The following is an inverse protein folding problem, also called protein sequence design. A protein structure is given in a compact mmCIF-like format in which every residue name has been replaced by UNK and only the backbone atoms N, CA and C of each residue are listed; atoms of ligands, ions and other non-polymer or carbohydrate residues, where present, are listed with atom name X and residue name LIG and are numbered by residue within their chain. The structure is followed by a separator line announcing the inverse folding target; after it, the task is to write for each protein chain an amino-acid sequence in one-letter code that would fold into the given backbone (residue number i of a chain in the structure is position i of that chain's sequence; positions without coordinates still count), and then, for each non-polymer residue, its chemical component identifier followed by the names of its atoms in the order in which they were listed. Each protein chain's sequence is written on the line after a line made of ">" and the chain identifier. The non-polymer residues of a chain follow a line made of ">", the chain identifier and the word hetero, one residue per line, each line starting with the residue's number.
data_IF_545983395222
#
_entry.id   IF_545983395222
#
_cell.length_a   1.000
_cell.length_b   1.000
_cell.length_c   1.000
_cell.angle_alpha   90.00
_cell.angle_beta   90.00
_cell.angle_gamma   90.00
#
_symmetry.space_group_name_H-M   'P 1'
#
loop_
_entity.id
_entity.type
_entity.pdbx_description
1 polymer ?
#
# COMPACT_ATOMS: atom_id res chain seq x y z
N UNK A 1 -27.71 25.09 -6.99
CA UNK A 1 -26.13 24.53 -8.43
C UNK A 1 -26.43 23.46 -8.63
N UNK A 2 -26.99 22.78 -9.98
CA UNK A 2 -26.46 21.82 -10.31
C UNK A 2 -25.10 21.87 -10.45
N UNK A 3 -25.08 20.08 -9.92
CA UNK A 3 -23.60 19.24 -10.08
C UNK A 3 -22.97 19.60 -11.31
N UNK A 4 -21.57 20.27 -11.54
CA UNK A 4 -21.28 20.52 -12.98
C UNK A 4 -20.90 19.07 -13.08
N UNK A 5 -21.16 18.38 -14.88
CA UNK A 5 -20.78 17.80 -15.45
C UNK A 5 -19.17 17.88 -16.13
N UNK A 6 -18.77 16.81 -16.00
CA UNK A 6 -17.05 16.59 -16.76
C UNK A 6 -17.31 15.39 -17.69
N UNK A 7 -16.80 15.60 -18.73
CA UNK A 7 -16.62 14.57 -19.67
C UNK A 7 -15.39 14.53 -20.20
N UNK A 8 -15.08 12.91 -19.74
CA UNK A 8 -13.35 12.72 -20.26
C UNK A 8 -13.98 12.08 -21.60
N UNK A 9 -13.18 12.81 -22.58
CA UNK A 9 -13.43 12.29 -24.07
C UNK A 9 -12.37 11.55 -24.90
N UNK A 10 -12.73 10.77 -25.74
CA UNK A 10 -11.79 10.33 -26.85
C UNK A 10 -10.48 9.24 -26.28
N UNK A 11 -10.22 8.70 -25.19
CA UNK A 11 -9.30 8.13 -24.58
C UNK A 11 -9.74 6.54 -24.59
N UNK A 12 -8.82 5.75 -24.11
CA UNK A 12 -8.99 4.49 -23.87
C UNK A 12 -9.26 4.15 -22.48
N UNK A 13 -10.13 3.39 -22.04
CA UNK A 13 -10.54 3.18 -20.86
C UNK A 13 -10.04 1.71 -20.37
N UNK A 14 -9.10 1.45 -19.35
CA UNK A 14 -9.42 0.54 -18.58
C UNK A 14 -10.14 0.38 -17.10
N UNK A 15 -10.76 -0.37 -17.22
CA UNK A 15 -12.03 -0.06 -16.36
C UNK A 15 -11.38 -0.73 -14.90
N UNK A 16 -10.37 -1.26 -14.64
CA UNK A 16 -9.93 -2.01 -13.34
C UNK A 16 -10.31 -3.27 -13.29
N UNK A 17 -11.05 -3.86 -14.07
CA UNK A 17 -11.41 -5.78 -13.91
C UNK A 17 -10.38 -6.32 -14.36
N UNK A 18 -9.17 -5.97 -15.04
CA UNK A 18 -8.37 -6.83 -15.85
C UNK A 18 -8.51 -7.42 -17.10
N UNK A 19 -9.62 -6.19 -17.75
CA UNK A 19 -10.49 -6.86 -19.06
C UNK A 19 -9.55 -5.67 -19.92
N UNK A 20 -9.33 -5.70 -21.42
CA UNK A 20 -8.33 -4.87 -21.98
C UNK A 20 -9.49 -3.75 -22.03
N UNK A 21 -8.39 -2.37 -22.16
CA UNK A 21 -9.11 -0.89 -22.77
C UNK A 21 -9.61 -0.98 -23.56
N UNK A 22 -11.11 -0.22 -23.61
CA UNK A 22 -11.44 -0.14 -24.71
C UNK A 22 -11.54 1.43 -24.93
N UNK A 23 -12.15 1.69 -26.33
CA UNK A 23 -12.43 3.39 -26.38
C UNK A 23 -13.78 3.87 -25.94
N UNK A 24 -13.74 5.12 -25.53
CA UNK A 24 -14.95 5.59 -24.86
C UNK A 24 -15.10 6.61 -24.25
N UNK A 25 -16.22 7.71 -23.70
CA UNK A 25 -16.18 8.83 -22.84
C UNK A 25 -16.30 7.89 -21.62
N UNK A 26 -15.96 8.90 -20.81
CA UNK A 26 -16.17 8.58 -19.13
C UNK A 26 -16.49 10.18 -18.75
N UNK A 27 -18.11 10.05 -18.29
CA UNK A 27 -18.46 11.07 -17.71
C UNK A 27 -18.88 11.00 -15.75
N UNK A 28 -18.19 12.26 -15.24
CA UNK A 28 -18.54 12.80 -13.86
C UNK A 28 -19.28 13.63 -13.51
N UNK A 29 -20.32 13.56 -12.70
CA UNK A 29 -20.97 14.51 -12.02
C UNK A 29 -21.21 14.28 -10.68
N UNK A 30 -20.93 15.46 -9.93
CA UNK A 30 -21.03 15.26 -8.51
C UNK A 30 -20.06 14.14 -7.32
N UNK A 31 -18.94 14.24 -8.63
CA UNK A 31 -17.75 13.24 -7.61
C UNK A 31 -17.98 11.75 -8.29
N UNK A 32 -19.11 11.49 -8.71
CA UNK A 32 -19.12 10.20 -8.93
C UNK A 32 -19.05 9.59 -10.49
N UNK A 33 -18.86 8.90 -11.07
CA UNK A 33 -19.21 8.21 -12.22
C UNK A 33 -21.01 7.93 -12.56
N UNK A 34 -20.74 8.77 -13.83
CA UNK A 34 -22.51 8.95 -14.20
C UNK A 34 -22.55 7.82 -15.04
N UNK A 35 -21.92 8.00 -16.03
CA UNK A 35 -22.34 7.06 -17.29
C UNK A 35 -20.77 6.43 -17.70
N UNK A 36 -20.29 5.65 -18.55
CA UNK A 36 -19.18 5.02 -19.91
C UNK A 36 -19.97 4.50 -21.10
N UNK A 37 -19.28 5.16 -21.95
CA UNK A 37 -20.15 4.82 -23.13
C UNK A 37 -19.51 5.97 -24.59
N UNK A 38 -20.89 6.89 -24.78
CA UNK A 38 -20.21 7.98 -25.30
C UNK A 38 -21.46 9.01 -25.76
N UNK A 39 -21.13 9.97 -26.52
CA UNK A 39 -21.90 11.16 -26.58
C UNK A 39 -22.96 11.87 -25.63
N UNK A 40 -22.17 11.61 -24.45
CA UNK A 40 -22.97 12.43 -23.51
C UNK A 40 -22.53 13.66 -24.16
N UNK A 41 -23.12 14.95 -23.29
CA UNK A 41 -23.17 16.63 -23.01
C UNK A 41 -22.33 16.94 -21.55
N UNK A 42 -21.40 17.25 -21.37
CA UNK A 42 -21.05 17.78 -20.24
C UNK A 42 -20.64 19.25 -20.25
N UNK A 43 -20.55 20.45 -19.01
CA UNK A 43 -20.32 21.61 -18.73
C UNK A 43 -18.29 21.39 -18.85
N UNK A 44 -18.03 20.56 -18.84
CA UNK A 44 -16.58 20.49 -19.03
C UNK A 44 -15.85 19.49 -19.45
N UNK A 45 -15.70 20.07 -21.08
CA UNK A 45 -14.66 18.54 -21.60
C UNK A 45 -13.21 18.27 -21.22
N UNK A 46 -12.61 17.37 -20.69
CA UNK A 46 -11.28 17.03 -21.03
C UNK A 46 -11.10 16.17 -22.29
N UNK A 47 -10.09 16.35 -22.90
CA UNK A 47 -9.41 15.73 -24.30
C UNK A 47 -8.36 14.81 -23.79
N UNK A 48 -9.14 13.96 -23.87
CA UNK A 48 -8.30 12.29 -23.81
C UNK A 48 -7.79 11.55 -24.60
N UNK A 49 -7.65 12.36 -25.99
CA UNK A 49 -7.23 11.87 -27.29
C UNK A 49 -5.75 10.90 -26.99
N UNK A 50 -5.28 9.88 -27.28
CA UNK A 50 -4.14 9.51 -27.07
C UNK A 50 -3.69 8.83 -25.78
N UNK A 51 -4.88 8.76 -24.78
CA UNK A 51 -4.68 8.85 -23.03
C UNK A 51 -5.14 7.50 -23.06
N UNK A 52 -4.76 6.84 -22.22
CA UNK A 52 -5.40 5.85 -21.63
C UNK A 52 -5.98 6.59 -19.55
N UNK A 53 -7.30 6.13 -19.64
CA UNK A 53 -7.99 6.83 -18.30
C UNK A 53 -7.82 4.97 -17.94
N UNK A 54 -7.07 5.82 -16.45
CA UNK A 54 -7.44 4.39 -15.71
C UNK A 54 -8.28 4.84 -13.80
N UNK A 55 -8.72 3.44 -13.32
CA UNK A 55 -8.87 3.87 -12.04
C UNK A 55 -8.28 4.51 -11.22
N UNK A 56 -7.94 5.27 -9.91
CA UNK A 56 -7.50 5.72 -9.10
C UNK A 56 -6.44 3.66 -8.52
N UNK A 57 -5.31 4.69 -8.60
CA UNK A 57 -4.65 3.31 -7.75
C UNK A 57 -4.60 3.35 -6.82
N UNK A 58 -4.16 2.03 -5.99
CA UNK A 58 -3.91 1.74 -4.97
C UNK A 58 -2.53 1.42 -4.31
N UNK A 59 -2.11 1.43 -3.28
CA UNK A 59 -1.10 1.05 -2.48
C UNK A 59 -1.47 0.57 -1.03
N UNK A 60 -1.73 -1.11 -1.01
CA UNK A 60 -1.61 -1.43 0.29
C UNK A 60 -0.84 -1.60 1.42
N UNK A 61 0.24 -0.58 1.42
CA UNK A 61 1.38 -1.25 2.04
C UNK A 61 2.85 -0.58 1.50
N UNK A 62 2.04 0.96 2.89
CA UNK A 62 3.25 2.05 3.03
C UNK A 62 3.39 2.30 4.71
N UNK A 63 4.65 3.38 4.36
CA UNK A 63 5.06 4.11 5.56
C UNK A 63 5.09 5.77 5.81
N UNK A 64 3.95 6.11 5.66
CA UNK A 64 3.71 7.50 5.18
C UNK A 64 5.04 8.58 5.98
N UNK A 65 5.25 7.85 7.53
CA UNK A 65 5.79 8.69 8.48
C UNK A 65 7.47 8.37 7.91
N UNK A 66 7.44 7.65 7.37
CA UNK A 66 9.17 7.47 7.02
C UNK A 66 9.39 7.98 5.34
N UNK A 67 10.60 8.83 5.62
CA UNK A 67 11.18 9.14 4.15
C UNK A 67 12.51 8.44 3.95
N UNK A 68 12.86 7.67 4.62
CA UNK A 68 14.46 6.89 4.74
C UNK A 68 14.24 5.98 6.14
N UNK A 69 15.15 5.00 5.64
CA UNK A 69 15.45 4.04 6.35
C UNK A 69 16.92 4.54 7.19
N UNK A 70 17.55 5.81 7.13
CA UNK A 70 18.22 6.23 7.97
C UNK A 70 17.74 6.75 9.77
N UNK A 71 18.38 5.31 10.44
CA UNK A 71 18.28 5.67 11.40
C UNK A 71 18.86 6.90 12.65
N UNK A 72 19.78 6.80 11.47
CA UNK A 72 20.74 8.12 12.74
C UNK A 72 20.17 9.46 12.61
N UNK A 73 19.99 9.65 10.99
CA UNK A 73 19.10 10.81 10.92
C UNK A 73 17.99 11.32 11.49
N UNK A 74 17.15 10.30 11.42
CA UNK A 74 16.07 9.93 12.51
C UNK A 74 16.10 10.60 13.90
N UNK A 75 17.33 9.73 14.75
CA UNK A 75 17.31 10.14 15.90
C UNK A 75 17.25 11.79 16.12
N UNK A 76 18.32 12.43 15.05
CA UNK A 76 18.98 13.71 15.30
C UNK A 76 17.56 14.87 14.53
N UNK A 77 16.70 14.17 14.04
CA UNK A 77 15.43 15.19 13.91
C UNK A 77 14.77 15.42 14.70
N UNK A 78 14.15 16.44 14.82
CA UNK A 78 12.97 16.77 15.95
C UNK A 78 11.45 15.98 15.68
N UNK A 79 10.81 15.01 16.67
CA UNK A 79 9.81 15.08 16.42
C UNK A 79 8.26 15.48 15.82
N UNK A 80 8.15 16.29 15.30
CA UNK A 80 7.63 17.16 14.72
C UNK A 80 7.88 16.95 13.38
N UNK A 81 9.10 17.26 13.44
CA UNK A 81 9.34 16.89 11.75
C UNK A 81 8.80 15.80 10.35
N UNK A 82 9.12 14.80 10.55
CA UNK A 82 8.33 13.56 10.38
C UNK A 82 6.84 13.82 9.72
N UNK A 83 6.30 14.79 10.73
CA UNK A 83 4.20 15.01 10.06
C UNK A 83 5.08 15.89 8.87
N UNK A 84 5.92 16.54 8.67
CA UNK A 84 5.79 17.74 7.52
C UNK A 84 6.46 16.78 6.14
N UNK A 85 7.23 15.88 7.20
CA UNK A 85 8.05 14.95 5.78
C UNK A 85 7.00 14.17 4.93
N UNK A 86 6.34 14.06 6.06
CA UNK A 86 4.33 12.94 5.68
C UNK A 86 3.80 14.04 4.61
N UNK A 87 3.24 14.83 4.93
CA UNK A 87 2.98 15.76 4.06
C UNK A 87 3.34 15.75 2.50
N UNK A 88 4.52 15.61 2.97
CA UNK A 88 5.92 15.47 1.08
C UNK A 88 5.21 14.17 0.37
N UNK A 89 5.14 13.54 1.30
CA UNK A 89 5.55 11.92 0.98
C UNK A 89 4.30 11.32 0.64
N UNK A 90 3.19 11.98 0.81
CA UNK A 90 1.62 11.80 0.99
C UNK A 90 1.73 11.88 -0.53
N UNK A 91 2.21 13.59 -0.90
CA UNK A 91 1.84 14.38 -2.17
C UNK A 91 2.80 13.98 -3.31
N UNK A 92 3.65 13.23 -2.88
CA UNK A 92 4.52 12.60 -3.81
C UNK A 92 4.54 11.23 -4.83
N UNK A 93 3.36 10.21 -3.04
CA UNK A 93 2.54 8.95 -3.58
C UNK A 93 1.02 9.36 -4.78
N UNK A 94 0.70 10.42 -4.16
CA UNK A 94 -0.48 11.05 -5.25
C UNK A 94 -0.12 11.41 -6.12
N UNK A 95 0.91 12.03 -6.31
CA UNK A 95 1.45 12.83 -7.73
C UNK A 95 1.90 11.48 -8.97
N UNK A 96 2.22 9.89 -8.56
CA UNK A 96 2.18 8.79 -9.47
C UNK A 96 0.80 8.06 -9.56
N UNK A 97 -0.24 9.07 -9.31
CA UNK A 97 -1.84 7.95 -9.38
C UNK A 97 -2.19 6.98 -8.22
N UNK A 98 -1.38 7.24 -7.14
CA UNK A 98 -1.85 6.63 -6.20
C UNK A 98 -3.50 7.36 -5.79
N UNK A 99 -4.27 7.40 -5.49
CA UNK A 99 -5.84 7.96 -4.64
C UNK A 99 -5.76 7.37 -3.78
N UNK A 100 -5.60 6.02 -3.40
CA UNK A 100 -5.33 5.75 -1.84
C UNK A 100 -4.74 4.41 -1.16
N UNK A 101 -4.14 4.64 0.34
CA UNK A 101 -3.00 4.02 0.80
C UNK A 101 -3.37 2.80 2.08
N UNK A 102 -3.08 2.42 1.95
CA UNK A 102 -2.83 1.81 3.64
C UNK A 102 -1.75 1.68 3.85
N UNK A 103 -1.52 2.52 5.51
CA UNK A 103 -0.28 2.68 5.87
C UNK A 103 -0.09 1.58 7.04
N UNK A 104 1.15 0.71 6.92
CA UNK A 104 1.33 -0.44 7.36
C UNK A 104 2.04 0.07 8.21
N UNK A 105 2.23 1.48 9.15
CA UNK A 105 2.73 2.08 10.77
C UNK A 105 3.40 3.37 10.71
N UNK A 106 2.96 4.21 11.61
CA UNK A 106 3.59 5.48 11.69
C UNK A 106 2.32 6.12 11.28
N UNK A 107 1.82 6.54 10.45
CA UNK A 107 0.24 7.50 10.52
C UNK A 107 -0.27 7.55 11.82
N UNK A 108 -0.55 8.18 13.09
CA UNK A 108 -1.57 8.48 13.03
C UNK A 108 -2.53 8.76 12.85
N UNK A 109 -3.93 9.30 13.94
CA UNK A 109 -5.43 9.70 13.74
C UNK A 109 -5.18 10.62 12.84
N UNK A 110 -4.31 12.08 13.06
CA UNK A 110 -3.92 13.37 13.44
C UNK A 110 -3.65 13.62 11.70
N UNK A 111 -2.72 12.54 11.38
CA UNK A 111 -2.22 12.54 9.87
C UNK A 111 -3.73 12.38 9.01
N UNK A 112 -4.62 11.29 9.29
CA UNK A 112 -5.45 10.71 8.37
C UNK A 112 -6.41 11.92 8.71
N UNK A 113 -6.61 12.51 9.82
CA UNK A 113 -7.32 13.58 9.75
C UNK A 113 -7.12 15.63 8.89
N UNK A 114 -5.84 15.12 9.10
CA UNK A 114 -5.43 16.48 8.27
C UNK A 114 -5.76 16.28 6.47
N UNK A 115 -5.55 15.05 6.17
CA UNK A 115 -5.74 14.44 4.75
C UNK A 115 -7.72 15.08 4.69
N UNK A 116 -8.47 14.43 5.45
CA UNK A 116 -9.72 14.35 5.55
C UNK A 116 -9.88 16.02 5.53
N UNK A 117 -9.53 17.12 6.26
CA UNK A 117 -9.87 18.36 6.56
C UNK A 117 -9.33 19.12 5.23
N UNK A 118 -8.12 18.32 4.64
CA UNK A 118 -7.48 19.38 3.48
C UNK A 118 -6.76 20.23 4.26
N UNK A 119 -6.39 19.57 5.10
CA UNK A 119 -4.99 20.20 5.32
C UNK A 119 -3.86 20.27 4.67
N UNK A 120 -3.38 19.13 4.73
CA UNK A 120 -2.77 18.17 3.66
C UNK A 120 -3.16 17.68 2.14
N UNK A 121 -2.74 17.61 1.04
CA UNK A 121 -2.90 16.96 -0.07
C UNK A 121 -2.27 15.70 -0.16
N UNK A 122 -2.63 14.85 -0.50
CA UNK A 122 -2.73 13.43 -0.55
C UNK A 122 -3.61 12.51 -0.76
N UNK A 123 -3.13 10.92 -1.13
CA UNK A 123 -4.36 9.73 -1.42
C UNK A 123 -5.28 9.86 0.31
N UNK A 124 -6.07 9.08 -0.07
CA UNK A 124 -7.31 8.76 0.85
C UNK A 124 -6.37 7.59 1.79
N UNK A 125 -6.54 7.66 3.06
CA UNK A 125 -5.69 6.47 3.87
C UNK A 125 -6.59 5.66 4.99
N UNK A 126 -6.38 4.33 4.78
CA UNK A 126 -6.44 3.52 6.26
C UNK A 126 -5.11 3.78 7.34
N UNK A 127 -5.15 3.82 8.27
CA UNK A 127 -4.10 3.67 8.90
C UNK A 127 -4.20 2.40 10.23
N UNK A 128 -3.23 1.63 10.48
CA UNK A 128 -2.50 0.72 11.38
C UNK A 128 -2.40 1.65 12.94
N UNK A 129 -2.09 2.49 12.91
CA UNK A 129 -1.34 3.14 14.16
C UNK A 129 0.06 2.35 14.27
N UNK A 130 0.29 1.48 14.19
CA UNK A 130 1.52 0.41 14.89
C UNK A 130 1.47 -0.62 14.36
N UNK A 131 2.51 -1.00 14.22
CA UNK A 131 3.06 -2.58 14.25
C UNK A 131 2.92 -3.32 15.61
N UNK A 132 1.79 -4.56 15.89
CA UNK A 132 1.96 -5.01 17.01
C UNK A 132 3.36 -6.13 16.80
N UNK A 133 4.44 -6.67 17.52
CA UNK A 133 5.18 -7.41 17.89
C UNK A 133 5.43 -8.40 19.35
N UNK A 134 6.05 -8.88 19.15
CA UNK A 134 6.77 -9.49 20.54
C UNK A 134 7.69 -8.84 20.79
N UNK A 135 8.52 -9.19 22.10
CA UNK A 135 9.51 -8.77 22.34
C UNK A 135 10.74 -9.81 21.82
N UNK A 136 12.12 -9.01 21.14
CA UNK A 136 12.75 -9.34 20.32
C UNK A 136 12.25 -9.94 19.02
N UNK A 137 11.43 -9.32 18.35
CA UNK A 137 10.59 -9.40 17.43
C UNK A 137 10.91 -8.43 16.60
N UNK A 138 10.20 -8.37 15.22
CA UNK A 138 10.58 -7.29 13.75
C UNK A 138 10.28 -6.06 14.37
N UNK A 139 9.15 -5.37 15.21
CA UNK A 139 8.89 -3.99 16.15
C UNK A 139 9.79 -4.22 17.06
N UNK A 140 10.73 -4.63 17.60
CA UNK A 140 11.20 -4.48 18.95
C UNK A 140 12.65 -3.65 18.69
N UNK A 141 12.94 -2.44 19.16
CA UNK A 141 13.77 -1.31 18.53
C UNK A 141 15.06 -1.50 19.13
N UNK A 142 14.78 -2.22 20.13
CA UNK A 142 16.19 -2.21 21.33
C UNK A 142 17.39 -3.11 20.68
N UNK A 143 18.44 -2.49 21.30
CA UNK A 143 19.69 -2.64 20.70
C UNK A 143 20.44 -3.61 21.92
N UNK A 144 21.63 -4.55 21.14
CA UNK A 144 22.24 -4.89 22.72
C UNK A 144 23.12 -4.28 23.59
N UNK A 145 23.26 -2.72 23.14
CA UNK A 145 23.67 -1.86 24.39
C UNK A 145 22.46 -1.67 25.13
N UNK A 146 21.77 -1.47 25.29
CA UNK A 146 20.34 -1.76 26.13
C UNK A 146 19.49 -0.28 25.32
N UNK A 147 20.17 0.31 24.37
CA UNK A 147 19.64 1.54 23.78
C UNK A 147 18.21 1.24 23.11
N UNK A 148 16.96 1.56 23.23
CA UNK A 148 16.19 2.09 22.31
C UNK A 148 15.98 2.86 20.86
N UNK A 149 15.84 2.54 19.82
CA UNK A 149 16.45 2.98 18.69
C UNK A 149 14.95 3.15 17.53
N UNK A 150 13.63 3.47 18.06
CA UNK A 150 12.42 3.03 17.41
C UNK A 150 12.67 4.36 15.87
N UNK A 151 12.31 3.62 15.14
CA UNK A 151 11.65 3.85 14.27
C UNK A 151 10.62 4.54 13.65
N UNK A 152 9.64 4.06 14.73
CA UNK A 152 8.42 5.39 15.22
C UNK A 152 8.58 5.32 16.62
N UNK A 153 8.65 6.51 16.88
CA UNK A 153 8.63 7.05 18.32
C UNK A 153 7.21 7.30 18.84
N UNK A 154 7.25 6.27 20.30
CA UNK A 154 5.48 6.37 20.71
C UNK A 154 5.18 7.80 20.97
N UNK A 155 4.54 8.11 20.75
CA UNK A 155 3.38 9.25 21.13
C UNK A 155 2.15 9.11 21.51
N UNK A 156 1.10 10.41 22.49
CA UNK A 156 -0.24 10.01 22.65
C UNK A 156 -1.52 9.62 21.82
N UNK A 157 -1.03 9.61 20.15
CA UNK A 157 -1.56 9.20 19.39
C UNK A 157 -1.27 7.88 18.70
N UNK A 158 -0.14 7.39 18.80
CA UNK A 158 0.54 5.95 18.56
C UNK A 158 1.16 5.35 19.43
N UNK A 159 0.34 4.47 20.01
CA UNK A 159 1.05 3.71 21.43
C UNK A 159 2.18 2.63 21.35
N UNK A 160 2.69 2.15 22.30
CA UNK A 160 4.01 1.42 22.10
C UNK A 160 3.14 -0.50 21.18
N UNK A 161 4.06 -0.80 20.14
CA UNK A 161 3.44 -2.26 19.49
C UNK A 161 3.60 -2.87 20.60
N UNK A 162 4.78 -3.26 21.24
CA UNK A 162 5.33 -4.42 21.91
C UNK A 162 4.28 -4.74 22.98
N UNK A 163 3.91 -6.04 22.86
CA UNK A 163 2.94 -7.12 23.42
C UNK A 163 3.50 -8.44 23.43
N UNK A 164 3.23 -9.27 24.37
CA UNK A 164 3.67 -10.58 24.64
C UNK A 164 2.16 -11.18 25.64
N UNK A 165 1.91 -12.32 25.33
CA UNK A 165 1.16 -13.15 25.60
C UNK A 165 -0.63 -12.60 25.43
N UNK A 166 -1.56 -13.49 25.21
CA UNK A 166 -2.97 -13.11 25.09
C UNK A 166 -3.59 -12.19 25.19
N UNK A 167 -3.35 -11.85 26.88
CA UNK A 167 -4.17 -11.18 27.50
C UNK A 167 -3.95 -9.44 27.49
N UNK A 168 -2.36 -9.56 27.06
CA UNK A 168 -1.47 -8.08 26.40
C UNK A 168 -2.35 -7.84 25.17
N UNK A 169 -2.48 -8.77 24.37
CA UNK A 169 -3.08 -8.97 22.75
C UNK A 169 -4.57 -8.28 22.70
N UNK A 170 -5.12 -8.89 23.70
CA UNK A 170 -6.43 -7.84 23.54
C UNK A 170 -6.47 -6.48 23.79
N UNK A 171 -5.17 -6.25 24.81
CA UNK A 171 -5.46 -4.73 25.41
C UNK A 171 -4.86 -4.15 24.71
N UNK A 172 -3.72 -4.12 23.42
CA UNK A 172 -2.97 -3.55 22.94
C UNK A 172 -4.03 -3.47 21.45
N UNK A 173 -4.84 -5.04 20.94
CA UNK A 173 -5.57 -4.35 19.67
C UNK A 173 -6.91 -3.33 19.89
N UNK A 174 -7.39 -3.35 21.39
CA UNK A 174 -8.27 -2.43 21.63
C UNK A 174 -7.38 -0.77 21.78
N UNK A 175 -6.41 -0.73 22.15
CA UNK A 175 -5.71 0.61 22.36
C UNK A 175 -5.33 0.89 20.67
N UNK A 176 -4.92 0.05 19.98
CA UNK A 176 -4.94 0.61 17.79
C UNK A 176 -6.14 0.99 17.53
N UNK A 177 -7.43 0.00 18.13
CA UNK A 177 -8.97 0.81 17.87
C UNK A 177 -9.19 2.12 18.38
N UNK A 178 -9.11 1.94 19.36
CA UNK A 178 -9.32 3.29 20.22
C UNK A 178 -8.51 4.55 19.44
N UNK A 179 -7.29 4.36 19.14
CA UNK A 179 -6.25 5.59 18.40
C UNK A 179 -6.67 5.46 17.27
N UNK A 180 -7.96 5.03 16.82
CA UNK A 180 -8.30 5.19 15.61
C UNK A 180 -8.15 4.19 14.36
N UNK A 181 -7.01 2.87 14.39
CA UNK A 181 -6.85 2.00 13.54
C UNK A 181 -8.23 1.70 12.28
N UNK A 182 -8.21 1.64 11.43
CA UNK A 182 -8.99 1.26 10.18
C UNK A 182 -8.59 -0.61 10.04
N UNK A 183 -7.20 -0.67 10.10
CA UNK A 183 -6.83 -2.39 10.32
C UNK A 183 -5.66 -1.91 11.48
N UNK A 184 -5.53 -3.39 11.89
CA UNK A 184 -4.73 -3.91 12.94
C UNK A 184 -3.01 -4.70 11.95
N UNK A 185 -2.36 -3.94 12.23
CA UNK A 185 -1.07 -4.76 11.44
C UNK A 185 0.09 -5.16 12.42
N UNK A 186 0.08 -6.63 12.60
CA UNK A 186 1.05 -7.48 13.26
C UNK A 186 2.27 -7.68 12.54
N UNK A 187 3.09 -8.47 13.20
CA UNK A 187 4.36 -9.14 12.77
C UNK A 187 4.48 -10.19 13.17
N UNK A 188 4.42 -11.35 12.48
CA UNK A 188 4.33 -12.75 12.62
C UNK A 188 5.58 -13.63 12.30
N UNK A 189 6.51 -13.01 11.47
CA UNK A 189 8.39 -13.33 11.76
C UNK A 189 9.01 -12.27 11.82
N UNK A 190 10.05 -12.50 11.73
CA UNK A 190 11.40 -11.43 11.48
C UNK A 190 11.45 -10.87 10.44
N UNK A 191 11.97 -10.18 10.32
CA UNK A 191 12.44 -9.29 9.02
C UNK A 191 13.98 -8.46 8.50
N UNK A 192 13.89 -8.02 7.39
CA UNK A 192 15.01 -7.88 6.59
C UNK A 192 15.78 -6.38 7.53
N UNK A 193 15.03 -5.60 7.96
CA UNK A 193 15.13 -4.51 8.15
C UNK A 193 15.74 -4.19 10.02
N UNK A 194 15.02 -5.40 10.19
CA UNK A 194 15.19 -5.33 12.17
C UNK A 194 17.09 -6.14 11.99
N UNK A 195 17.96 -5.35 12.85
CA UNK A 195 18.98 -6.05 12.57
C UNK A 195 19.17 -7.61 13.88
N UNK A 196 18.71 -7.84 14.13
CA UNK A 196 18.79 -9.26 15.36
C UNK A 196 17.75 -10.16 15.00
N UNK A 197 16.49 -10.15 14.42
CA UNK A 197 15.82 -11.48 14.22
C UNK A 197 15.84 -11.93 12.85
N UNK A 198 15.54 -12.96 12.80
CA UNK A 198 15.67 -13.83 11.64
C UNK A 198 14.77 -13.99 10.69
N UNK A 199 14.46 -13.47 9.42
CA UNK A 199 13.11 -13.49 8.56
C UNK A 199 12.84 -14.82 8.78
N UNK A 200 13.55 -15.67 8.78
CA UNK A 200 12.70 -17.20 8.57
C UNK A 200 12.02 -17.49 10.06
N UNK A 201 12.32 -17.09 11.20
CA UNK A 201 11.38 -18.00 12.41
C UNK A 201 10.29 -16.59 12.61
N UNK A 202 9.73 -18.10 13.00
CA UNK A 202 8.16 -17.31 13.29
C UNK A 202 7.83 -16.52 14.75
N UNK A 203 7.33 -15.40 14.78
CA UNK A 203 6.86 -15.07 16.11
C UNK A 203 5.11 -15.12 16.32
N UNK A 204 4.77 -14.95 17.50
CA UNK A 204 4.01 -14.56 18.15
C UNK A 204 3.24 -16.25 17.94
N UNK A 205 2.51 -16.33 18.91
CA UNK A 205 2.12 -18.16 19.16
C UNK A 205 -0.06 -18.25 18.15
N UNK A 206 0.27 -18.83 18.04
CA UNK A 206 -1.20 -19.53 17.35
C UNK A 206 -2.63 -18.56 18.71
N UNK A 207 -2.51 -18.97 19.96
CA UNK A 207 -3.42 -18.11 21.06
C UNK A 207 -3.09 -16.80 21.03
N UNK A 208 -2.01 -16.25 21.08
CA UNK A 208 -1.79 -14.63 20.91
C UNK A 208 -2.74 -14.10 19.42
N UNK A 209 -2.51 -14.95 18.13
CA UNK A 209 -3.12 -13.93 16.86
C UNK A 209 -4.49 -14.84 17.01
N UNK A 210 -5.05 -15.86 17.75
CA UNK A 210 -6.27 -16.20 17.69
C UNK A 210 -7.25 -14.54 18.77
N UNK A 211 -6.72 -14.45 19.60
CA UNK A 211 -7.19 -13.00 19.99
C UNK A 211 -7.34 -11.94 19.35
N UNK A 212 -6.04 -11.91 18.91
CA UNK A 212 -5.70 -10.59 17.75
C UNK A 212 -6.83 -10.44 16.74
N UNK A 213 -7.02 -11.51 16.16
CA UNK A 213 -8.12 -11.47 15.05
C UNK A 213 -9.30 -11.24 15.61
N UNK A 214 -9.86 -12.18 16.73
CA UNK A 214 -11.01 -12.37 17.35
C UNK A 214 -11.47 -10.71 18.02
N UNK A 215 -10.32 -10.15 18.50
CA UNK A 215 -10.49 -8.52 18.86
C UNK A 215 -10.94 -7.52 17.69
N UNK A 216 -10.06 -7.88 16.28
CA UNK A 216 -9.69 -7.29 15.81
C UNK A 216 -11.82 -7.14 15.18
N UNK A 217 -12.52 -8.48 14.55
CA UNK A 217 -13.43 -8.85 14.02
C UNK A 217 -14.91 -7.95 14.72
N UNK A 218 -14.45 -8.45 16.34
CA UNK A 218 -15.47 -7.47 17.13
C UNK A 218 -15.58 -6.00 16.48
N UNK A 219 -14.71 -5.59 16.57
CA UNK A 219 -14.92 -3.97 15.90
C UNK A 219 -14.92 -3.81 14.65
N UNK A 220 -14.71 -4.87 13.48
CA UNK A 220 -15.32 -5.01 12.54
C UNK A 220 -14.42 -4.08 11.49
N UNK A 221 -12.44 -4.42 11.90
CA UNK A 221 -11.53 -4.35 11.46
C UNK A 221 -10.71 -5.20 10.86
N UNK A 222 -10.24 -5.28 9.79
CA UNK A 222 -9.03 -6.94 9.33
C UNK A 222 -7.44 -6.39 9.76
N UNK A 223 -7.23 -7.41 9.70
CA UNK A 223 -5.42 -7.89 10.26
C UNK A 223 -4.58 -8.21 8.98
N UNK A 224 -3.44 -7.26 9.05
CA UNK A 224 -2.66 -7.13 7.93
C UNK A 224 -1.54 -7.79 8.83
N UNK A 225 -0.52 -8.78 8.20
CA UNK A 225 0.63 -9.28 8.70
C UNK A 225 1.65 -9.59 8.07
N UNK A 226 3.19 -8.35 8.72
CA UNK A 226 4.06 -8.64 8.24
C UNK A 226 4.88 -10.49 8.47
N UNK A 227 4.75 -11.06 7.41
CA UNK A 227 5.01 -12.18 7.61
C UNK A 227 6.04 -12.72 6.41
N UNK A 228 7.29 -13.11 6.68
CA UNK A 228 8.51 -13.44 5.86
C UNK A 228 8.67 -15.20 5.81
N UNK A 229 8.57 -15.50 7.34
CA UNK A 229 8.51 -17.30 6.91
C UNK A 229 7.70 -18.05 6.92
N UNK A 230 7.67 -19.04 6.18
CA UNK A 230 6.48 -19.88 6.03
C UNK A 230 5.99 -20.06 7.23
N UNK A 231 6.54 -20.64 8.15
CA UNK A 231 5.28 -21.10 9.67
C UNK A 231 4.69 -19.73 10.54
N UNK A 232 5.69 -18.14 10.39
CA UNK A 232 4.33 -17.07 10.77
C UNK A 232 3.88 -16.99 9.29
N UNK A 233 3.68 -17.28 8.36
CA UNK A 233 2.32 -17.14 7.42
C UNK A 233 1.90 -17.90 7.74
N UNK A 234 1.73 -19.40 7.94
CA UNK A 234 0.58 -20.52 7.97
C UNK A 234 0.00 -20.50 9.40
N UNK A 235 1.00 -19.98 10.10
CA UNK A 235 0.29 -19.23 11.62
C UNK A 235 -0.70 -18.35 11.38
N UNK A 236 -0.54 -17.10 10.60
CA UNK A 236 -1.38 -16.44 10.00
C UNK A 236 -2.72 -16.54 9.82
N UNK A 237 -2.36 -17.45 8.27
CA UNK A 237 -3.47 -17.63 7.65
C UNK A 237 -4.31 -18.40 8.00
N UNK A 238 -4.03 -19.34 9.22
CA UNK A 238 -4.56 -20.34 10.07
C UNK A 238 -5.69 -19.89 10.98
N UNK A 239 -5.45 -18.33 11.58
CA UNK A 239 -5.65 -17.84 12.47
C UNK A 239 -6.35 -16.90 11.80
N UNK A 240 -7.23 -16.65 10.50
CA UNK A 240 -8.19 -15.88 9.89
C UNK A 240 -7.38 -14.49 9.51
N UNK A 241 -6.15 -13.74 9.09
CA UNK A 241 -5.74 -12.60 9.19
C UNK A 241 -5.98 -12.42 7.61
N UNK A 242 -6.32 -11.63 7.35
CA UNK A 242 -6.55 -11.26 5.69
C UNK A 242 -5.38 -11.19 4.66
N UNK A 243 -4.24 -10.56 5.31
CA UNK A 243 -3.10 -10.32 4.01
C UNK A 243 -2.20 -10.38 4.77
N UNK A 244 -1.44 -11.38 3.43
CA UNK A 244 0.38 -11.25 4.31
C UNK A 244 0.89 -10.46 2.96
N UNK A 245 1.89 -9.52 4.51
CA UNK A 245 2.76 -8.60 3.47
C UNK A 245 3.88 -9.41 3.01
N UNK A 246 4.52 -9.17 2.32
CA UNK A 246 5.89 -9.58 2.06
C UNK A 246 5.79 -11.22 1.21
N UNK A 247 5.46 -12.12 2.22
CA UNK A 247 5.50 -13.23 1.61
C UNK A 247 6.98 -13.91 1.08
N UNK A 248 7.95 -13.65 1.56
CA UNK A 248 8.99 -14.17 1.11
C UNK A 248 9.30 -15.67 1.29
N UNK A 249 8.90 -16.20 1.71
CA UNK A 249 9.44 -17.63 1.88
C UNK A 249 8.63 -18.36 2.08
N UNK A 250 7.15 -18.32 1.28
CA UNK A 250 6.54 -18.73 0.70
C UNK A 250 6.59 -20.29 0.65
N UNK A 251 6.10 -21.56 0.94
CA UNK A 251 6.15 -22.92 0.47
C UNK A 251 4.67 -23.28 0.20
N UNK A 252 4.73 -24.89 -0.63
CA UNK A 252 3.87 -24.95 -1.02
C UNK A 252 2.28 -25.01 -0.25
N UNK A 253 2.80 -25.60 1.09
CA UNK A 253 1.82 -25.56 2.10
C UNK A 253 1.36 -24.16 2.43
N UNK A 254 2.01 -23.03 2.69
CA UNK A 254 1.68 -21.82 2.69
C UNK A 254 0.46 -21.56 1.86
N UNK A 255 1.12 -21.70 0.16
CA UNK A 255 0.57 -21.35 -0.98
C UNK A 255 -1.23 -21.84 -1.24
N UNK A 256 -1.01 -23.11 -0.16
CA UNK A 256 -2.72 -23.90 -0.53
C UNK A 256 -3.15 -23.64 0.49
N UNK A 257 -2.80 -23.13 1.98
CA UNK A 257 -3.84 -22.64 2.82
C UNK A 257 -4.49 -21.05 2.35
N UNK A 258 -3.35 -20.33 1.53
CA UNK A 258 -3.58 -19.30 1.28
C UNK A 258 -4.55 -19.16 0.38
N UNK A 259 -4.78 -20.33 -0.49
CA UNK A 259 -6.05 -20.60 -1.44
C UNK A 259 -7.13 -20.75 -0.95
N UNK A 260 -6.97 -21.88 0.22
CA UNK A 260 -8.38 -22.27 0.90
C UNK A 260 -8.86 -21.25 1.80
N UNK A 261 -8.14 -20.55 2.54
CA UNK A 261 -8.67 -19.31 3.32
C UNK A 261 -9.24 -18.25 2.63
N UNK A 262 -9.07 -17.64 1.31
CA UNK A 262 -8.91 -16.35 0.56
C UNK A 262 -8.19 -15.77 0.88
N UNK A 263 -6.84 -15.72 1.95
CA UNK A 263 -5.79 -14.82 2.23
C UNK A 263 -4.82 -13.91 1.02
N UNK A 264 -5.11 -12.47 1.21
CA UNK A 264 -4.51 -12.23 0.12
C UNK A 264 -2.96 -12.37 0.15
N UNK A 265 -2.09 -12.05 -0.97
CA UNK A 265 -0.83 -11.70 -0.75
C UNK A 265 -0.92 -9.95 -0.95
N UNK A 266 0.22 -9.30 -0.03
CA UNK A 266 0.95 -8.05 -0.77
C UNK A 266 2.20 -7.56 -1.13
N UNK A 267 2.68 -8.14 -1.86
CA UNK A 267 4.33 -8.39 -2.16
C UNK A 267 5.00 -7.82 -1.78
N UNK A 268 5.30 -6.33 -2.07
CA UNK A 268 6.15 -5.23 -2.14
C UNK A 268 7.39 -5.69 -2.37
N UNK A 269 7.33 -6.40 -4.00
CA UNK A 269 8.74 -6.76 -4.27
C UNK A 269 10.18 -5.17 -3.99
N UNK A 270 9.89 -4.54 -4.25
CA UNK A 270 10.76 -3.39 -4.68
C UNK A 270 11.17 -3.34 -2.95
N UNK A 271 10.88 -3.63 -1.87
CA UNK A 271 11.42 -3.38 -0.54
C UNK A 271 12.72 -3.99 -0.56
N UNK A 272 13.14 -5.31 -0.66
CA UNK A 272 14.52 -5.55 -0.25
C UNK A 272 15.36 -5.21 -1.86
N UNK A 273 15.29 -4.90 -2.62
CA UNK A 273 15.89 -4.04 -3.71
C UNK A 273 16.10 -2.20 -3.25
N UNK A 274 15.03 -2.09 -2.32
CA UNK A 274 15.20 -0.64 -1.92
C UNK A 274 16.92 -0.28 -0.82
N UNK A 275 16.58 -1.37 -0.23
CA UNK A 275 17.74 -1.65 0.97
C UNK A 275 18.94 -1.12 0.51
N UNK A 276 19.20 -2.82 -0.39
CA UNK A 276 20.10 -2.15 -1.26
C UNK A 276 20.83 -1.44 -1.80
N UNK A 277 20.18 -0.32 -2.59
CA UNK A 277 19.91 0.70 -3.55
C UNK A 277 20.42 1.87 -2.68
N UNK A 278 19.71 2.26 -1.41
CA UNK A 278 19.86 2.83 -0.27
C UNK A 278 21.71 2.86 0.45
N UNK A 279 21.73 1.52 0.80
CA UNK A 279 22.85 1.39 0.74
C UNK A 279 23.88 1.42 -0.08
N UNK A 280 23.72 1.11 -1.17
CA UNK A 280 24.27 1.47 -2.11
C UNK A 280 24.54 3.11 -2.40
N UNK A 281 23.57 4.18 -2.30
CA UNK A 281 23.64 5.37 -2.18
C UNK A 281 24.44 6.07 -0.91
N UNK A 282 24.69 5.09 0.07
CA UNK A 282 25.59 5.91 1.63
C UNK A 282 25.02 6.19 2.44
N UNK A 283 23.75 5.48 2.47
CA UNK A 283 22.18 5.49 3.70
C UNK A 283 23.59 4.29 4.57
N UNK A 284 23.18 4.87 5.95
CA UNK A 284 24.08 4.39 6.70
C UNK A 284 22.88 3.23 7.07
N UNK A 285 22.95 2.38 6.66
CA UNK A 285 22.07 1.13 6.61
C UNK A 285 22.56 0.06 7.74
N UNK A 286 22.54 -0.88 8.30
CA UNK A 286 23.18 -2.02 9.48
C UNK A 286 23.67 -3.47 8.33
N UNK A 287 24.65 -3.70 8.41
CA UNK A 287 25.16 -4.49 7.30
C UNK A 287 24.62 -5.81 7.55
N UNK A 288 24.04 -6.25 8.45
CA UNK A 288 23.55 -7.02 8.35
C UNK A 288 22.06 -7.24 7.48
N UNK A 289 21.32 -5.94 7.85
CA UNK A 289 19.93 -6.20 7.13
C UNK A 289 20.20 -5.89 5.83
N UNK A 290 21.50 -5.47 4.58
CA UNK A 290 21.91 -4.85 3.48
C UNK A 290 21.98 -6.55 3.39
N UNK A 291 22.75 -7.42 4.26
CA UNK A 291 22.96 -9.11 4.18
C UNK A 291 21.89 -9.52 3.84
N UNK A 292 20.80 -9.82 4.95
CA UNK A 292 19.69 -10.42 4.57
C UNK A 292 18.65 -9.67 3.23
N UNK A 293 18.93 -9.02 2.90
CA UNK A 293 18.16 -8.25 2.18
C UNK A 293 18.64 -8.50 0.41
N UNK A 294 19.70 -9.06 0.07
CA UNK A 294 20.53 -9.78 -1.11
C UNK A 294 20.47 -11.32 -1.07
N UNK A 295 20.12 -11.88 0.44
CA UNK A 295 19.86 -13.23 0.42
C UNK A 295 18.39 -13.33 -0.55
N UNK A 296 17.12 -12.20 0.16
CA UNK A 296 15.96 -12.47 0.03
C UNK A 296 14.99 -12.30 -1.19
N UNK A 297 15.95 -11.26 -2.22
CA UNK A 297 15.63 -10.68 -3.08
C UNK A 297 14.71 -11.52 -4.48
N UNK A 298 16.00 -12.91 -4.95
CA UNK A 298 15.96 -13.71 -5.36
C UNK A 298 14.50 -14.90 -5.05
N UNK A 299 14.93 -15.20 -3.82
CA UNK A 299 13.87 -15.99 -2.84
C UNK A 299 12.30 -15.08 -3.10
N UNK A 300 12.07 -14.15 -2.47
CA UNK A 300 10.92 -13.07 -2.73
C UNK A 300 10.11 -13.50 -4.18
N UNK A 301 11.08 -13.35 -5.17
CA UNK A 301 10.37 -13.12 -6.61
C UNK A 301 10.53 -14.40 -6.69
N UNK A 302 11.04 -15.70 -6.64
CA UNK A 302 10.60 -17.00 -7.08
C UNK A 302 8.93 -17.42 -6.08
N UNK A 303 9.03 -17.20 -4.67
CA UNK A 303 7.97 -16.79 -3.85
C UNK A 303 6.72 -16.66 -4.31
N UNK A 304 7.11 -15.38 -4.76
CA UNK A 304 5.73 -14.12 -6.02
C UNK A 304 5.29 -14.98 -7.16
N UNK A 305 6.13 -15.60 -8.08
CA UNK A 305 5.52 -16.19 -9.06
C UNK A 305 5.31 -17.75 -8.64
N UNK A 306 5.49 -18.75 -8.25
CA UNK A 306 4.78 -19.53 -7.55
C UNK A 306 3.27 -19.28 -6.88
N UNK A 307 3.05 -18.32 -6.08
CA UNK A 307 1.81 -17.85 -5.92
C UNK A 307 1.17 -17.29 -6.93
N UNK A 308 1.54 -16.73 -7.90
CA UNK A 308 0.75 -16.25 -9.22
C UNK A 308 0.71 -17.28 -10.07
N UNK A 309 1.36 -18.29 -10.57
CA UNK A 309 0.82 -19.34 -10.72
C UNK A 309 -0.19 -20.38 -10.31
N UNK A 310 -0.09 -20.54 -9.32
CA UNK A 310 -1.33 -20.95 -8.14
C UNK A 310 -2.35 -20.39 -8.27
N UNK A 311 -2.51 -19.05 -8.56
CA UNK A 311 -3.91 -18.25 -8.57
C UNK A 311 -4.03 -17.84 -7.06
N UNK A 312 -2.95 -17.26 -5.72
CA UNK A 312 -3.31 -16.51 -4.89
C UNK A 312 -3.71 -15.15 -5.35
N UNK A 313 -4.72 -14.53 -4.47
CA UNK A 313 -5.19 -13.61 -4.67
C UNK A 313 -4.45 -12.28 -4.46
N UNK A 314 -3.68 -11.61 -4.97
CA UNK A 314 -2.78 -10.49 -5.31
C UNK A 314 -2.94 -9.17 -4.91
N UNK A 315 -2.72 -8.12 -4.14
CA UNK A 315 -2.96 -6.93 -4.26
C UNK A 315 -1.94 -5.93 -4.02
N UNK A 316 -1.69 -4.98 -4.85
CA UNK A 316 -0.28 -4.02 -5.19
C UNK A 316 -0.10 -3.33 -3.61
N UNK A 317 0.86 -3.40 -2.84
CA UNK A 317 1.63 -2.88 -2.33
C UNK A 317 3.37 -2.53 -2.23
N UNK A 318 4.08 -1.56 -1.71
CA UNK A 318 5.11 -1.37 -2.04
C UNK A 318 6.34 -1.56 -1.25
N UNK A 319 5.44 -1.44 0.40
CA UNK A 319 6.28 -0.69 1.29
C UNK A 319 6.89 0.66 1.70
N UNK A 320 6.71 1.49 0.67
CA UNK A 320 7.10 2.81 0.64
C UNK A 320 7.43 3.50 1.64
N UNK A 321 8.22 4.57 1.94
CA UNK A 321 9.11 4.37 2.95
C UNK A 321 10.51 4.12 3.36
N UNK A 322 10.40 2.38 2.84
CA UNK A 322 11.72 1.84 3.01
C UNK A 322 12.47 1.97 1.27
N UNK A 323 11.56 2.15 0.36
CA UNK A 323 11.85 3.04 -1.25
C UNK A 323 10.90 4.19 -1.08
N UNK A 324 12.07 4.70 -1.59
CA UNK A 324 11.35 6.69 -1.90
C UNK A 324 9.83 6.65 -2.67
N UNK A 325 8.83 7.59 -1.57
CA UNK A 325 7.47 7.91 -1.88
C UNK A 325 7.60 8.52 -3.54
N UNK A 326 6.51 8.52 -4.08
CA UNK A 326 6.24 8.93 -5.75
C UNK A 326 7.39 7.20 -6.34
N UNK A 327 8.52 6.61 -6.28
CA UNK A 327 8.54 5.29 -6.56
C UNK A 327 7.60 4.06 -6.75
N UNK A 328 6.53 4.41 -6.24
CA UNK A 328 5.86 3.35 -6.12
C UNK A 328 5.22 2.26 -7.30
N UNK A 329 5.25 2.96 -8.00
CA UNK A 329 4.65 2.48 -9.68
C UNK A 329 6.00 1.07 -10.01
N UNK A 330 7.27 1.57 -9.49
CA UNK A 330 8.14 0.46 -9.64
C UNK A 330 7.57 -1.64 -9.13
N UNK A 331 6.80 -1.74 -8.73
CA UNK A 331 6.32 -2.53 -8.59
C UNK A 331 5.50 -3.35 -9.50
N UNK A 332 4.92 -2.50 -10.25
CA UNK A 332 4.23 -3.01 -11.22
C UNK A 332 4.65 -4.07 -12.26
N UNK A 333 6.05 -3.44 -12.29
CA UNK A 333 6.96 -4.03 -13.31
C UNK A 333 7.23 -5.37 -12.85
N UNK A 334 8.20 -5.24 -11.55
CA UNK A 334 8.11 -6.34 -11.04
C UNK A 334 7.70 -7.47 -10.21
N UNK A 335 5.83 -7.27 -10.15
CA UNK A 335 5.17 -8.20 -10.50
C UNK A 335 4.29 -8.72 -11.75
N UNK A 336 5.17 -8.06 -12.91
CA UNK A 336 4.66 -8.58 -14.19
C UNK A 336 5.99 -9.44 -14.59
N UNK A 337 6.94 -8.73 -14.16
CA UNK A 337 8.60 -9.74 -14.32
C UNK A 337 8.38 -11.26 -13.39
N UNK A 338 7.19 -11.71 -12.47
CA UNK A 338 7.06 -12.30 -11.72
C UNK A 338 5.95 -13.19 -11.93
N UNK A 339 5.12 -12.65 -13.26
CA UNK A 339 4.37 -13.72 -14.53
C UNK A 339 3.20 -12.93 -14.31
N UNK A 340 2.77 -12.15 -13.92
CA UNK A 340 1.27 -11.87 -14.27
C UNK A 340 1.41 -10.78 -15.31
N UNK A 341 0.11 -11.22 -15.95
CA UNK A 341 -0.57 -10.11 -17.29
C UNK A 341 -0.55 -8.47 -16.78
N UNK A 342 0.23 -7.71 -17.85
CA UNK A 342 0.10 -6.52 -17.24
C UNK A 342 -1.44 -5.70 -16.64
N UNK A 343 -2.82 -6.25 -17.25
CA UNK A 343 -3.76 -5.95 -16.97
C UNK A 343 -4.47 -6.73 -15.94
N UNK A 344 -3.94 -8.06 -15.82
CA UNK A 344 -3.75 -8.39 -13.93
C UNK A 344 -3.07 -7.90 -12.87
N UNK A 345 -1.81 -6.65 -13.22
CA UNK A 345 -0.89 -5.96 -12.17
C UNK A 345 -2.20 -4.66 -12.01
N UNK A 346 -2.12 -4.14 -12.76
CA UNK A 346 -3.15 -3.13 -12.99
C UNK A 346 -4.88 -3.35 -12.16
N UNK A 347 -4.95 -4.90 -12.10
CA UNK A 347 -6.35 -5.15 -11.49
C UNK A 347 -6.38 -5.28 -10.11
N UNK A 348 -4.66 -5.52 -9.83
CA UNK A 348 -4.37 -5.58 -8.06
C UNK A 348 -3.70 -4.64 -7.78
N UNK A 349 -3.47 -3.15 -8.58
CA UNK A 349 -3.30 -1.90 -8.37
C UNK A 349 -4.62 -1.31 -7.91
N UNK A 350 -5.54 -1.97 -8.50
CA UNK A 350 -7.26 -0.95 -8.29
C UNK A 350 -8.31 -2.10 -7.90
N UNK A 351 -8.98 -2.95 -8.43
CA UNK A 351 -10.41 -3.58 -7.73
C UNK A 351 -9.23 -4.85 -6.83
N UNK A 352 -8.84 -5.56 -7.25
CA UNK A 352 -8.35 -6.35 -6.05
C UNK A 352 -8.01 -5.87 -5.09
N UNK A 353 -7.17 -4.44 -4.78
CA UNK A 353 -6.93 -3.38 -3.86
C UNK A 353 -7.91 -3.10 -3.16
N UNK A 354 -8.97 -2.72 -3.87
CA UNK A 354 -10.19 -1.98 -3.32
C UNK A 354 -10.97 -2.90 -2.74
N UNK A 355 -11.36 -4.45 -3.24
CA UNK A 355 -11.70 -5.03 -2.52
C UNK A 355 -10.88 -5.67 -1.62
N UNK A 356 -9.72 -5.87 -1.08
CA UNK A 356 -9.17 -6.35 0.22
C UNK A 356 -8.77 -5.39 1.19
N UNK A 357 -9.34 -4.13 0.98
CA UNK A 357 -9.27 -2.91 1.80
C UNK A 357 -11.06 -2.68 2.21
N UNK A 358 -12.01 -3.50 1.92
CA UNK A 358 -13.43 -3.54 1.60
C UNK A 358 -13.92 -2.36 0.98
N UNK A 359 -13.16 -1.58 -0.05
CA UNK A 359 -13.85 -0.35 -0.61
C UNK A 359 -14.37 -0.44 -2.30
N UNK A 360 -14.65 -2.03 -2.49
CA UNK A 360 -14.65 -2.47 -3.88
C UNK A 360 -16.36 -1.50 -4.23
N UNK A 361 -17.01 -1.23 -3.52
CA UNK A 361 -18.74 -0.49 -3.15
C UNK A 361 -18.50 0.75 -4.33
N UNK A 362 -17.29 1.83 -3.94
CA UNK A 362 -17.12 2.87 -4.25
C UNK A 362 -15.97 3.01 -4.72
N UNK A 363 -14.68 2.17 -4.82
CA UNK A 363 -13.61 2.31 -5.70
C UNK A 363 -13.32 1.14 -6.40
N UNK A 364 -12.00 1.71 -7.12
CA UNK A 364 -11.02 0.26 -7.27
C UNK A 364 -11.77 -0.29 -9.08
N UNK A 365 -13.02 0.30 -9.86
CA UNK A 365 -12.97 0.53 -11.24
C UNK A 365 -13.85 1.64 -11.41
N UNK A 366 -13.89 2.15 -12.91
CA UNK A 366 -14.43 3.34 -13.65
C UNK A 366 -15.58 2.40 -13.53
N UNK A 367 -16.69 2.37 -12.57
CA UNK A 367 -18.14 2.01 -12.99
C UNK A 367 -19.48 2.59 -12.49
N UNK A 368 -20.23 3.40 -13.08
CA UNK A 368 -21.44 4.45 -12.85
C UNK A 368 -21.93 3.71 -11.27
N UNK A 369 -22.14 4.85 -10.50
CA UNK A 369 -22.05 5.14 -9.43
C UNK A 369 -20.92 5.30 -8.06
N UNK A 370 -19.73 4.64 -8.97
CA UNK A 370 -18.25 4.88 -8.16
C UNK A 370 -17.91 6.78 -7.92
N UNK A 371 -16.82 6.39 -6.89
CA UNK A 371 -16.10 7.45 -6.91
C UNK A 371 -15.53 7.77 -8.10
N UNK A 372 -15.39 9.15 -8.81
CA UNK A 372 -14.74 9.69 -10.05
C UNK A 372 -13.00 9.92 -9.35
N UNK A 373 -12.60 8.76 -9.11
CA UNK A 373 -11.04 9.14 -8.82
C UNK A 373 -10.41 8.22 -10.35
N UNK A 374 -9.85 9.31 -11.18
CA UNK A 374 -9.31 8.84 -12.48
C UNK A 374 -7.83 9.20 -12.65
N UNK A 375 -7.21 8.20 -13.05
CA UNK A 375 -5.31 8.56 -13.35
C UNK A 375 -5.78 8.72 -15.47
N UNK A 376 -5.07 9.73 -15.61
CA UNK A 376 -4.64 9.58 -17.08
C UNK A 376 -3.48 9.44 -17.53
N UNK A 377 -3.38 8.41 -18.61
CA UNK A 377 -1.78 8.24 -18.46
C UNK A 377 -1.40 8.33 -20.34
N UNK A 378 -0.84 8.61 -20.74
CA UNK A 378 -0.44 8.81 -21.85
C UNK A 378 -0.08 7.98 -22.47
N UNK A 379 -0.83 7.36 -23.80
CA UNK A 379 -0.64 6.28 -24.63
C UNK A 379 -1.48 4.92 -24.11
N UNK A 380 -0.80 3.69 -24.50
CA UNK A 380 -1.21 2.61 -23.80
C UNK A 380 -0.71 2.53 -21.96
N UNK A 381 -1.12 1.54 -21.60
CA UNK A 381 -0.74 1.02 -20.22
C UNK A 381 -0.08 -0.41 -19.84
N UNK A 382 0.17 -0.82 -21.47
CA UNK A 382 1.02 -2.40 -21.43
C UNK A 382 2.56 -2.51 -20.86
N UNK A 383 3.05 -1.04 -20.61
CA UNK A 383 4.77 -1.07 -20.17
C UNK A 383 4.63 0.18 -19.04
N UNK A 384 4.52 -1.08 -17.93
CA UNK A 384 4.79 -0.85 -16.95
C UNK A 384 5.33 0.03 -16.20
N UNK A 385 6.74 -0.70 -16.96
CA UNK A 385 8.01 0.38 -16.20
C UNK A 385 8.43 1.85 -16.44
N UNK A 386 7.37 2.15 -17.67
CA UNK A 386 7.51 3.33 -17.84
C UNK A 386 6.45 4.48 -17.35
N UNK A 387 5.22 3.53 -16.98
CA UNK A 387 3.63 4.20 -16.20
C UNK A 387 4.03 5.31 -15.46
N UNK A 388 4.67 5.45 -14.28
CA UNK A 388 4.99 6.63 -14.06
C UNK A 388 5.45 7.77 -14.37
N UNK A 389 6.00 7.98 -15.69
CA UNK A 389 6.82 8.79 -16.04
C UNK A 389 5.90 9.86 -17.22
N UNK A 390 4.25 8.90 -17.63
CA UNK A 390 3.68 8.92 -18.61
C UNK A 390 2.16 9.12 -17.87
N UNK A 391 2.36 9.93 -16.47
CA UNK A 391 0.86 9.96 -15.51
C UNK A 391 0.68 11.51 -16.20
N UNK A 392 -0.37 11.93 -16.74
CA UNK A 392 -0.52 13.45 -16.96
C UNK A 392 -1.53 13.88 -15.79
N UNK A 393 -2.39 13.52 -15.53
CA UNK A 393 -2.73 14.30 -14.59
C UNK A 393 -3.86 12.87 -13.50
N UNK A 394 -4.11 13.32 -12.53
CA UNK A 394 -5.19 12.66 -11.09
C UNK A 394 -5.95 13.43 -11.05
N UNK A 395 -7.10 12.71 -10.77
CA UNK A 395 -8.56 12.90 -10.50
C UNK A 395 -8.56 12.01 -9.08
N UNK A 396 -9.41 12.96 -8.03
CA UNK A 396 -10.03 12.60 -6.62
C UNK A 396 -11.51 13.00 -6.85
N UNK A 397 -12.06 11.94 -6.66
CA UNK A 397 -14.13 12.65 -7.14
C UNK A 397 -13.92 13.74 -7.84
N UNK A 398 -13.48 13.54 -8.77
CA UNK A 398 -13.70 14.20 -10.35
C UNK A 398 -12.82 15.89 -10.05
N UNK A 399 -12.19 15.72 -9.37
CA UNK A 399 -11.82 17.10 -9.05
C UNK A 399 -10.40 17.11 -9.71
N UNK A 400 -9.38 17.47 -10.40
CA UNK A 400 -7.89 17.71 -10.51
C UNK A 400 -7.33 17.96 -9.28
N UNK A 401 -6.05 16.90 -9.03
CA UNK A 401 -5.59 17.24 -7.47
C UNK A 401 -3.82 16.94 -7.93
N UNK A 402 -3.57 16.55 -8.82
CA UNK A 402 -2.24 16.99 -9.17
C UNK A 402 -1.97 16.10 -10.88
N UNK A 403 -0.85 17.10 -11.58
CA UNK A 403 -0.75 17.21 -12.92
C UNK A 403 -1.66 18.34 -13.29
N UNK A 404 -1.32 18.54 -14.81
CA UNK A 404 -2.20 19.42 -15.35
C UNK A 404 -3.19 19.11 -16.11
N UNK A 405 -4.46 19.48 -16.66
CA UNK A 405 -5.51 19.06 -17.27
C UNK A 405 -5.06 18.96 -18.68
N UNK A 406 -5.68 18.10 -19.65
CA UNK A 406 -5.39 17.69 -20.92
C UNK A 406 -5.53 19.11 -21.68
N UNK A 407 -4.46 19.36 -23.20
CA UNK A 407 -5.10 20.35 -23.68
C UNK A 407 -5.18 21.68 -23.25
N UNK A 408 -4.97 21.90 -22.07
CA UNK A 408 -3.90 23.38 -21.48
C UNK A 408 -2.61 23.69 -21.86
N UNK A 409 -1.61 23.04 -22.58
CA UNK A 409 -0.73 23.35 -23.40
C UNK A 409 -0.97 25.01 -24.33
N UNK A 410 -0.12 25.99 -23.28
CA UNK A 410 -0.04 27.31 -23.98
C UNK A 410 0.30 26.73 -25.32
N UNK A 411 -0.26 27.09 -25.96
CA UNK A 411 0.12 27.36 -27.00
C UNK A 411 1.24 28.66 -27.44
N UNK A 412 2.48 28.29 -27.38
CA UNK A 412 2.97 29.15 -27.62
C UNK A 412 3.22 29.75 -29.33
#
# INVERSE_FOLDING_TARGET
>A
MAAQRTVFRGGLIFDGTGAQASSGDLVVEGGRIVDLGGGSDGDISVDCAGMTLLPGLFDCHTHVMFSHIDQWKQIQTPFSYQFYEAAGNLAATLGVGITTIRDAGGADLGVKRALEDGLIGGPRMHISIRMLSQTGGHGDDWYVSGVEVPFMVAHPGAPSGLVDGPDAMRVKVRQMIRAGADVIKVATSGGVLSPRDDPRHAHLRPAELEILVAEAEAAGVFVMAHAQAADGIKNAVRAGIRSIEHGIYLDDEAIELMLEHGTWLVPTLVAPGGVIDAAAQGVPVPEASVAKARQVVDIHQRSFSKAVAAGVRIAMGTDSGVTPHGSNLRELALMADGGMEPAQVLAAATSSAAELMGLSDRLGTLEPGKLADVVLVRGDVADLATLSERIESVYMEGRLVSGTPPGDGVRS
#
